data_IF_253662510383
#
_entry.id   IF_253662510383
#
_cell.length_a   1.000
_cell.length_b   1.000
_cell.length_c   1.000
_cell.angle_alpha   90.00
_cell.angle_beta   90.00
_cell.angle_gamma   90.00
#
_symmetry.space_group_name_H-M   'P 1'
#
loop_
_entity.id
_entity.type
_entity.pdbx_description
1 polymer ?
#
# COMPACT_ATOMS: atom_id res chain seq x y z
N UNK A 1 4.29 -40.00 -75.83
CA UNK A 1 4.81 -38.81 -74.82
C UNK A 1 3.78 -38.38 -74.38
N UNK A 2 3.87 -38.92 -73.28
CA UNK A 2 4.19 -38.46 -71.46
C UNK A 2 3.92 -37.45 -71.51
N UNK A 3 3.04 -36.61 -70.66
CA UNK A 3 3.08 -36.90 -68.80
C UNK A 3 1.43 -36.03 -68.45
N UNK A 4 0.67 -36.21 -67.94
CA UNK A 4 0.70 -36.71 -66.58
C UNK A 4 0.42 -35.39 -65.58
N UNK A 5 -0.52 -35.07 -64.97
CA UNK A 5 -0.86 -34.67 -63.17
C UNK A 5 -2.24 -34.24 -63.93
N UNK A 6 -3.33 -34.92 -62.53
CA UNK A 6 -3.15 -35.53 -60.40
C UNK A 6 -4.64 -34.71 -60.55
N UNK A 7 -5.47 -35.28 -60.37
CA UNK A 7 -6.14 -36.07 -58.86
C UNK A 7 -7.66 -36.16 -59.24
N UNK A 8 -7.77 -37.58 -58.68
CA UNK A 8 -8.69 -38.57 -57.74
C UNK A 8 -9.74 -37.69 -58.34
N UNK A 9 -10.68 -39.04 -58.71
CA UNK A 9 -10.91 -40.54 -58.16
C UNK A 9 -11.64 -41.04 -56.72
N UNK A 10 -12.47 -40.63 -56.65
CA UNK A 10 -13.62 -42.22 -56.25
C UNK A 10 -14.93 -41.97 -55.79
N UNK A 11 -16.02 -42.72 -56.49
CA UNK A 11 -17.06 -43.33 -55.90
C UNK A 11 -17.05 -43.97 -54.99
N UNK A 12 -18.10 -43.85 -54.07
CA UNK A 12 -18.24 -44.79 -52.77
C UNK A 12 -19.73 -44.86 -53.10
N UNK A 13 -21.20 -45.76 -53.33
CA UNK A 13 -21.30 -46.47 -53.38
C UNK A 13 -21.48 -46.95 -51.77
N UNK A 14 -22.73 -47.34 -51.04
CA UNK A 14 -23.15 -47.94 -50.09
C UNK A 14 -22.72 -47.25 -48.51
N UNK A 15 -23.97 -46.31 -47.86
CA UNK A 15 -24.47 -46.19 -47.08
C UNK A 15 -25.45 -45.72 -46.87
N UNK A 16 -26.83 -45.96 -46.01
CA UNK A 16 -26.92 -46.99 -45.39
C UNK A 16 -29.06 -47.39 -45.92
N UNK A 17 -29.38 -48.42 -46.12
CA UNK A 17 -30.74 -48.54 -46.12
C UNK A 17 -31.43 -48.03 -45.08
N UNK A 18 -30.16 -48.12 -43.43
CA UNK A 18 -30.60 -47.94 -41.95
C UNK A 18 -30.87 -46.88 -41.68
N UNK A 19 -30.62 -45.45 -42.96
CA UNK A 19 -30.48 -44.00 -42.62
C UNK A 19 -32.05 -43.92 -43.06
N UNK A 20 -32.29 -44.41 -44.62
CA UNK A 20 -34.26 -44.52 -44.77
C UNK A 20 -34.93 -44.85 -43.95
N UNK A 21 -34.57 -46.10 -43.68
CA UNK A 21 -35.28 -46.82 -42.42
C UNK A 21 -35.43 -46.31 -41.47
N UNK A 22 -34.34 -45.83 -41.14
CA UNK A 22 -34.95 -44.41 -39.47
C UNK A 22 -34.89 -43.46 -39.72
N UNK A 23 -35.36 -42.86 -40.87
CA UNK A 23 -36.29 -41.29 -40.95
C UNK A 23 -37.41 -41.89 -41.03
N UNK A 24 -37.86 -43.42 -41.64
CA UNK A 24 -39.00 -43.71 -42.16
C UNK A 24 -39.78 -44.14 -40.68
N UNK A 25 -38.91 -44.61 -39.90
CA UNK A 25 -39.31 -44.56 -38.29
C UNK A 25 -39.31 -43.72 -37.11
N UNK A 26 -38.98 -42.40 -37.88
CA UNK A 26 -38.70 -41.38 -36.84
C UNK A 26 -40.12 -40.43 -37.69
N UNK A 27 -40.60 -40.42 -38.22
CA UNK A 27 -41.81 -39.79 -38.99
C UNK A 27 -42.59 -41.31 -38.79
N UNK A 28 -42.60 -42.35 -39.17
CA UNK A 28 -43.99 -43.40 -37.87
C UNK A 28 -44.06 -43.27 -36.28
N UNK A 29 -42.99 -42.44 -35.91
CA UNK A 29 -43.07 -42.35 -34.52
C UNK A 29 -43.35 -40.97 -34.39
N UNK A 30 -43.19 -39.60 -34.95
CA UNK A 30 -44.04 -38.68 -35.08
C UNK A 30 -45.59 -39.02 -35.52
N UNK A 31 -45.94 -40.22 -36.38
CA UNK A 31 -47.77 -39.51 -36.80
C UNK A 31 -48.27 -40.31 -35.31
N UNK A 32 -47.47 -40.62 -35.32
CA UNK A 32 -48.27 -42.06 -33.79
C UNK A 32 -48.35 -40.84 -32.67
N UNK A 33 -47.59 -39.97 -32.72
CA UNK A 33 -47.45 -38.94 -31.57
C UNK A 33 -48.31 -37.81 -31.89
N UNK A 34 -49.19 -37.88 -32.79
CA UNK A 34 -49.90 -36.90 -32.89
C UNK A 34 -51.98 -37.04 -33.14
N UNK A 35 -51.67 -38.81 -32.47
CA UNK A 35 -53.08 -39.21 -32.00
C UNK A 35 -53.92 -38.36 -30.81
N UNK A 36 -54.29 -37.46 -30.44
CA UNK A 36 -54.75 -37.07 -29.16
C UNK A 36 -55.32 -38.00 -27.99
N UNK A 37 -54.83 -38.39 -27.21
CA UNK A 37 -55.23 -39.45 -26.37
C UNK A 37 -55.33 -38.75 -25.02
N UNK A 38 -56.57 -37.79 -24.66
CA UNK A 38 -57.06 -37.92 -23.36
C UNK A 38 -56.23 -37.56 -22.04
N UNK A 39 -55.92 -36.06 -21.69
CA UNK A 39 -55.84 -35.83 -20.57
C UNK A 39 -54.97 -36.67 -19.15
N UNK A 40 -53.50 -36.82 -19.26
CA UNK A 40 -53.15 -37.12 -18.52
C UNK A 40 -52.29 -36.32 -16.93
N UNK A 41 -52.81 -36.52 -16.22
CA UNK A 41 -51.76 -35.87 -14.69
C UNK A 41 -50.35 -35.81 -14.91
N UNK A 42 -49.62 -36.67 -15.90
CA UNK A 42 -48.13 -36.46 -16.25
C UNK A 42 -47.69 -36.00 -17.02
N UNK A 43 -48.20 -35.02 -17.59
CA UNK A 43 -48.04 -34.11 -18.74
C UNK A 43 -48.00 -32.61 -18.00
N UNK A 44 -48.57 -32.47 -17.16
CA UNK A 44 -48.53 -31.24 -16.20
C UNK A 44 -46.55 -31.32 -14.81
N UNK A 45 -47.11 -32.20 -14.58
CA UNK A 45 -45.57 -32.79 -13.98
C UNK A 45 -44.38 -32.99 -15.07
N UNK A 46 -44.23 -33.34 -15.85
CA UNK A 46 -43.25 -33.14 -16.89
C UNK A 46 -42.66 -32.02 -17.37
N UNK A 47 -43.76 -30.79 -17.29
CA UNK A 47 -43.63 -29.66 -17.54
C UNK A 47 -42.67 -28.74 -16.30
N UNK A 48 -43.66 -29.61 -15.60
CA UNK A 48 -43.07 -28.65 -13.90
C UNK A 48 -41.59 -29.04 -13.89
N UNK A 49 -41.40 -30.71 -14.11
CA UNK A 49 -39.75 -31.15 -14.10
C UNK A 49 -38.82 -30.18 -14.74
N UNK A 50 -39.50 -30.03 -16.17
CA UNK A 50 -38.29 -29.65 -16.62
C UNK A 50 -38.74 -28.10 -16.64
N UNK A 51 -39.53 -27.12 -16.03
CA UNK A 51 -39.12 -26.03 -14.75
C UNK A 51 -38.43 -25.31 -14.32
N UNK A 52 -38.49 -27.00 -12.73
CA UNK A 52 -37.76 -26.87 -11.84
C UNK A 52 -36.20 -27.23 -12.61
N UNK A 53 -36.15 -28.17 -13.44
CA UNK A 53 -34.82 -27.68 -13.80
C UNK A 53 -34.17 -27.06 -14.20
N UNK A 54 -34.92 -26.10 -15.24
CA UNK A 54 -34.58 -24.58 -15.50
C UNK A 54 -34.53 -23.72 -14.54
N UNK A 55 -35.46 -23.61 -13.34
CA UNK A 55 -35.40 -22.82 -12.37
C UNK A 55 -33.91 -22.91 -11.28
N UNK A 56 -33.83 -24.53 -10.67
CA UNK A 56 -32.53 -24.75 -10.24
C UNK A 56 -31.12 -24.66 -10.95
N UNK A 57 -31.13 -24.53 -12.42
CA UNK A 57 -30.29 -24.24 -13.26
C UNK A 57 -30.00 -23.04 -13.06
N UNK A 58 -31.41 -22.17 -13.50
CA UNK A 58 -30.57 -20.30 -12.84
C UNK A 58 -30.43 -20.45 -11.14
N UNK A 59 -30.64 -20.92 -10.45
CA UNK A 59 -30.63 -20.39 -9.37
C UNK A 59 -29.57 -20.80 -9.28
N UNK A 60 -28.65 -21.99 -9.52
CA UNK A 60 -26.74 -22.39 -9.64
C UNK A 60 -26.57 -21.21 -10.56
N UNK A 61 -26.84 -20.55 -11.24
CA UNK A 61 -26.59 -20.29 -11.95
C UNK A 61 -25.85 -18.36 -11.04
N UNK A 62 -26.89 -18.50 -10.60
CA UNK A 62 -27.03 -17.09 -9.60
C UNK A 62 -26.59 -17.17 -8.41
N UNK A 63 -26.37 -18.35 -7.85
CA UNK A 63 -25.50 -18.70 -6.79
C UNK A 63 -24.05 -18.63 -7.01
N UNK A 64 -23.65 -19.55 -8.06
CA UNK A 64 -22.08 -19.20 -8.65
C UNK A 64 -21.78 -18.29 -9.22
N UNK A 65 -22.56 -17.17 -9.91
CA UNK A 65 -22.41 -15.77 -10.12
C UNK A 65 -22.31 -14.81 -9.16
N UNK A 66 -23.40 -15.22 -7.83
CA UNK A 66 -22.84 -14.49 -6.43
C UNK A 66 -22.01 -14.74 -5.97
N UNK A 67 -21.44 -16.00 -5.83
CA UNK A 67 -19.40 -16.50 -5.78
C UNK A 67 -19.07 -16.12 -6.12
N UNK A 68 -18.65 -16.01 -7.34
CA UNK A 68 -17.48 -15.34 -8.32
C UNK A 68 -17.46 -14.29 -7.95
N UNK A 69 -18.67 -13.16 -8.12
CA UNK A 69 -18.93 -11.70 -8.26
C UNK A 69 -18.99 -10.71 -7.05
N UNK A 70 -19.57 -11.62 -5.96
CA UNK A 70 -19.32 -10.88 -4.39
C UNK A 70 -18.19 -11.46 -3.40
N UNK A 71 -18.49 -12.94 -3.29
CA UNK A 71 -17.51 -13.69 -2.17
C UNK A 71 -15.82 -13.54 -2.97
N UNK A 72 -16.00 -14.28 -3.65
CA UNK A 72 -14.47 -14.09 -4.45
C UNK A 72 -13.46 -13.05 -4.18
N UNK A 73 -13.84 -11.92 -4.45
CA UNK A 73 -13.71 -10.44 -4.58
C UNK A 73 -13.30 -10.11 -3.22
N UNK A 74 -14.09 -10.17 -2.44
CA UNK A 74 -14.17 -10.01 -1.08
C UNK A 74 -13.19 -11.21 -0.13
N UNK A 75 -12.90 -12.18 -0.30
CA UNK A 75 -11.81 -13.06 0.30
C UNK A 75 -10.68 -13.01 -0.14
N UNK A 76 -10.38 -12.93 -1.64
CA UNK A 76 -8.83 -12.55 -1.75
C UNK A 76 -8.92 -11.03 -1.26
N UNK A 77 -9.54 -9.63 -0.90
CA UNK A 77 -9.10 -8.83 -0.65
C UNK A 77 -9.17 -8.90 0.78
N UNK A 78 -9.63 -9.48 1.70
CA UNK A 78 -8.87 -10.17 2.84
C UNK A 78 -7.88 -10.29 3.64
N UNK A 79 -7.73 -11.83 2.17
CA UNK A 79 -6.10 -12.49 2.32
C UNK A 79 -4.74 -11.42 1.71
N UNK A 80 -5.33 -10.58 1.24
CA UNK A 80 -4.21 -9.55 0.49
C UNK A 80 -3.83 -8.81 1.71
N UNK A 81 -5.15 -7.90 2.36
CA UNK A 81 -5.08 -7.22 3.86
C UNK A 81 -4.12 -8.15 4.57
N UNK A 82 -4.47 -9.39 5.14
CA UNK A 82 -4.05 -10.00 6.16
C UNK A 82 -2.43 -10.27 5.36
N UNK A 83 -2.08 -10.36 4.35
CA UNK A 83 -0.94 -10.60 3.98
C UNK A 83 0.16 -9.56 4.39
N UNK A 84 -0.93 -8.07 3.63
CA UNK A 84 -0.23 -6.71 3.90
C UNK A 84 -0.05 -6.01 5.16
N UNK A 85 -0.56 -6.44 6.12
CA UNK A 85 -0.41 -6.59 7.77
C UNK A 85 0.71 -7.63 8.06
N UNK A 86 0.98 -8.97 7.94
CA UNK A 86 1.60 -9.71 7.78
C UNK A 86 3.02 -9.03 7.55
N UNK A 87 3.05 -8.37 6.35
CA UNK A 87 4.23 -7.99 5.75
C UNK A 87 5.01 -6.60 6.71
N UNK A 88 3.79 -5.66 6.86
CA UNK A 88 4.36 -4.13 7.88
C UNK A 88 4.52 -4.63 9.26
N UNK A 89 3.85 -6.24 9.71
CA UNK A 89 4.16 -6.58 10.97
C UNK A 89 5.62 -7.16 10.93
N UNK A 90 6.05 -7.83 9.99
CA UNK A 90 6.92 -8.50 9.87
C UNK A 90 8.81 -7.06 9.86
N UNK A 91 8.32 -6.15 8.95
CA UNK A 91 8.82 -5.34 9.02
C UNK A 91 9.52 -4.58 9.95
N UNK A 92 8.30 -4.62 10.65
CA UNK A 92 8.01 -3.67 12.34
C UNK A 92 8.96 -4.55 13.46
N UNK A 93 8.71 -5.87 13.43
CA UNK A 93 9.53 -6.85 14.42
C UNK A 93 10.92 -6.70 14.00
N UNK A 94 11.30 -7.04 12.84
CA UNK A 94 12.86 -7.06 12.29
C UNK A 94 13.43 -5.62 12.56
N UNK A 95 13.19 -4.62 12.42
CA UNK A 95 13.40 -3.23 12.90
C UNK A 95 13.46 -2.73 14.11
N UNK A 96 12.74 -3.37 15.28
CA UNK A 96 12.56 -3.71 16.65
C UNK A 96 13.66 -4.19 17.01
N UNK A 97 13.51 -5.32 16.84
CA UNK A 97 14.84 -6.54 16.98
C UNK A 97 16.50 -5.62 16.53
N UNK A 98 16.46 -5.26 15.72
CA UNK A 98 17.72 -4.88 15.13
C UNK A 98 18.00 -3.53 16.24
N UNK A 99 17.25 -2.73 16.54
CA UNK A 99 17.20 -1.29 17.34
C UNK A 99 17.78 -1.73 18.65
N UNK A 100 16.58 -3.32 19.45
CA UNK A 100 17.50 -3.62 20.58
C UNK A 100 18.24 -4.29 20.74
N UNK A 101 19.23 -4.68 19.55
CA UNK A 101 20.63 -4.96 19.87
C UNK A 101 21.37 -4.44 19.83
N UNK A 102 21.16 -3.00 18.63
CA UNK A 102 22.14 -2.13 18.88
C UNK A 102 21.92 -1.54 20.28
N UNK A 103 21.19 -1.31 21.28
CA UNK A 103 21.14 -1.07 22.54
C UNK A 103 22.27 -1.95 23.27
N UNK A 104 21.98 -3.18 23.31
CA UNK A 104 21.98 -4.20 24.01
C UNK A 104 23.94 -4.77 23.64
N UNK A 105 24.10 -3.97 22.70
CA UNK A 105 25.17 -4.45 22.23
C UNK A 105 26.17 -3.83 21.51
N UNK A 106 27.89 -2.78 21.90
CA UNK A 106 28.62 -2.18 21.09
C UNK A 106 29.37 -2.48 20.47
N UNK A 107 28.84 -3.76 19.71
CA UNK A 107 30.25 -4.16 18.87
C UNK A 107 29.57 -3.92 17.97
N UNK A 108 30.37 -3.59 16.74
CA UNK A 108 30.56 -2.22 15.64
C UNK A 108 29.67 -4.04 14.34
N UNK A 109 30.71 -5.08 14.86
CA UNK A 109 30.88 -6.28 13.61
C UNK A 109 29.47 -6.89 13.77
N UNK A 110 29.51 -6.72 14.77
CA UNK A 110 27.73 -7.56 15.05
C UNK A 110 26.31 -6.50 13.95
N UNK A 111 26.38 -5.50 14.46
CA UNK A 111 25.80 -4.19 14.05
C UNK A 111 25.86 -4.85 12.44
N UNK A 112 26.95 -4.85 11.94
CA UNK A 112 27.05 -4.66 10.18
C UNK A 112 26.60 -6.35 9.92
N UNK A 113 26.88 -6.93 10.21
CA UNK A 113 26.36 -8.61 10.04
C UNK A 113 24.97 -8.65 10.35
N UNK A 114 24.32 -8.32 11.42
CA UNK A 114 22.79 -8.18 11.53
C UNK A 114 22.02 -7.11 10.58
N UNK A 115 22.90 -5.92 10.14
CA UNK A 115 22.24 -5.26 8.90
C UNK A 115 22.23 -5.82 7.41
N UNK A 116 23.39 -6.76 7.18
CA UNK A 116 23.65 -7.56 5.91
C UNK A 116 22.53 -8.74 5.80
N UNK A 117 21.81 -9.41 7.52
CA UNK A 117 20.82 -10.34 7.23
C UNK A 117 19.10 -9.91 7.29
N UNK A 118 19.20 -8.76 7.95
CA UNK A 118 17.86 -8.33 8.39
C UNK A 118 17.54 -6.88 6.55
N UNK A 119 18.23 -6.42 5.94
CA UNK A 119 18.11 -5.27 5.08
C UNK A 119 17.75 -6.11 4.05
N UNK A 120 17.60 -7.26 3.17
CA UNK A 120 17.31 -8.12 2.39
C UNK A 120 15.93 -8.50 2.67
N UNK A 121 15.47 -9.24 4.07
CA UNK A 121 14.28 -9.44 4.30
C UNK A 121 13.03 -7.82 4.65
N UNK A 122 13.57 -6.19 4.98
CA UNK A 122 12.48 -5.86 5.03
C UNK A 122 12.50 -4.90 3.81
N UNK A 123 13.51 -5.14 2.67
CA UNK A 123 12.99 -4.39 1.32
C UNK A 123 12.19 -5.42 0.86
N UNK A 124 12.70 -7.46 0.77
CA UNK A 124 11.25 -8.28 0.53
C UNK A 124 9.94 -7.88 0.91
N UNK A 125 10.31 -7.47 1.60
CA UNK A 125 8.48 -6.70 2.87
C UNK A 125 7.88 -6.23 2.44
N UNK A 126 8.75 -5.42 1.96
CA UNK A 126 8.25 -3.78 1.47
C UNK A 126 7.53 -3.93 0.04
N UNK A 127 8.65 -4.04 -0.84
CA UNK A 127 8.18 -4.23 -1.88
C UNK A 127 7.48 -5.42 -2.39
N UNK A 128 6.89 -6.69 -1.85
CA UNK A 128 5.70 -7.37 -1.12
C UNK A 128 4.31 -6.45 -1.12
N UNK A 129 4.59 -5.82 0.28
CA UNK A 129 2.94 -5.10 0.53
C UNK A 129 2.85 -3.97 -0.51
N UNK A 130 3.83 -3.45 -1.45
CA UNK A 130 3.70 -2.32 -1.81
C UNK A 130 3.02 -3.17 -3.72
N UNK A 131 3.94 -3.88 -3.72
CA UNK A 131 2.52 -5.19 -4.79
C UNK A 131 1.52 -5.16 -4.48
N UNK A 132 1.19 -5.21 -3.14
CA UNK A 132 -0.65 -5.71 -2.82
C UNK A 132 -1.46 -4.07 -3.32
N UNK A 133 -0.84 -3.22 -2.79
CA UNK A 133 -1.34 -2.12 -2.52
C UNK A 133 -2.74 -1.17 -4.01
N UNK A 134 -1.89 -2.23 -5.14
CA UNK A 134 -3.16 -1.88 -6.24
C UNK A 134 -4.70 -2.73 -6.26
N UNK A 135 -4.36 -3.47 -5.55
CA UNK A 135 -5.53 -4.78 -4.91
C UNK A 135 -6.35 -4.32 -4.02
N UNK A 136 -5.60 -3.51 -2.66
CA UNK A 136 -6.08 -2.91 -1.11
C UNK A 136 -7.16 -1.82 -1.66
N UNK A 137 -6.81 -1.39 -2.38
CA UNK A 137 -7.29 0.36 -2.44
C UNK A 137 -7.42 1.09 -1.44
N UNK A 138 -8.74 2.03 -0.87
CA UNK A 138 -8.34 3.16 0.14
C UNK A 138 -8.15 2.39 1.46
N UNK A 139 -8.10 1.15 1.57
CA UNK A 139 -8.36 0.35 3.17
C UNK A 139 -6.93 0.46 3.79
N UNK A 140 -5.91 0.61 2.97
CA UNK A 140 -4.61 0.77 4.06
C UNK A 140 -4.95 1.64 4.44
N UNK A 141 -4.51 1.79 5.99
CA UNK A 141 -4.27 2.94 7.19
C UNK A 141 -2.90 3.68 6.52
N UNK A 142 -2.95 4.93 6.49
CA UNK A 142 -1.71 6.06 6.81
C UNK A 142 -0.81 5.12 7.82
N UNK A 143 -1.19 4.97 8.99
CA UNK A 143 -0.22 4.13 10.11
C UNK A 143 0.79 2.88 9.81
N UNK A 144 0.29 2.06 8.48
CA UNK A 144 0.68 1.00 8.38
C UNK A 144 1.74 1.69 7.60
N UNK A 145 1.16 2.54 5.93
CA UNK A 145 2.00 3.17 5.07
C UNK A 145 3.57 3.61 5.52
N UNK A 146 2.97 4.59 6.36
CA UNK A 146 4.08 5.31 7.16
C UNK A 146 5.35 4.14 7.77
N UNK A 147 5.07 3.08 8.73
CA UNK A 147 5.97 2.44 8.88
C UNK A 147 6.93 1.94 7.50
N UNK A 148 5.92 1.50 6.35
CA UNK A 148 6.92 1.16 5.35
C UNK A 148 7.79 2.14 5.10
N UNK A 149 7.10 3.19 4.92
CA UNK A 149 7.34 4.46 4.10
C UNK A 149 8.96 4.74 4.73
N UNK A 150 8.89 4.79 6.06
CA UNK A 150 10.23 5.26 7.00
C UNK A 150 11.29 4.01 6.36
N UNK A 151 10.63 2.77 6.84
CA UNK A 151 11.42 1.81 6.36
C UNK A 151 12.06 2.08 4.92
N UNK A 152 11.27 2.23 3.99
CA UNK A 152 11.75 1.92 2.50
C UNK A 152 12.61 2.92 2.26
N UNK A 153 12.65 4.03 2.70
CA UNK A 153 13.68 5.38 2.52
C UNK A 153 14.97 4.61 3.41
N UNK A 154 14.60 4.54 4.82
CA UNK A 154 16.37 3.84 5.50
C UNK A 154 16.78 2.84 4.72
N UNK A 155 16.54 2.45 3.95
CA UNK A 155 17.04 1.42 3.08
C UNK A 155 17.45 1.84 1.53
N UNK A 156 16.70 3.13 1.22
CA UNK A 156 17.12 3.92 0.03
C UNK A 156 16.20 3.04 -0.75
N UNK A 157 15.47 2.46 -1.03
CA UNK A 157 14.42 2.08 -1.57
C UNK A 157 12.98 2.80 -2.28
N UNK A 158 13.59 4.68 -2.97
CA UNK A 158 13.05 5.44 -3.26
C UNK A 158 11.85 4.81 -4.73
N UNK A 159 11.93 3.62 -5.14
CA UNK A 159 10.79 3.67 -5.80
C UNK A 159 9.19 2.86 -4.98
N UNK A 160 9.70 2.34 -4.00
CA UNK A 160 8.37 2.09 -3.00
C UNK A 160 8.34 2.95 -1.85
N UNK A 161 9.14 3.43 -1.75
CA UNK A 161 8.90 4.75 -1.07
C UNK A 161 8.14 5.99 -1.48
N UNK A 162 8.13 6.07 -3.15
CA UNK A 162 7.53 6.94 -3.53
C UNK A 162 6.04 6.58 -4.30
N UNK A 163 5.94 5.03 -4.17
CA UNK A 163 4.83 4.35 -4.49
C UNK A 163 3.87 4.46 -2.99
N UNK A 164 4.33 4.20 -1.92
CA UNK A 164 3.91 4.63 -0.61
C UNK A 164 3.46 5.71 -0.14
N UNK A 165 4.46 6.81 -0.50
CA UNK A 165 4.12 8.10 -0.08
C UNK A 165 2.91 8.58 -0.71
N UNK A 166 3.05 8.62 -2.04
CA UNK A 166 2.00 9.13 -2.66
C UNK A 166 0.41 8.39 -2.68
N UNK A 167 0.04 7.29 -2.05
CA UNK A 167 -0.37 6.87 -1.47
C UNK A 167 -1.25 6.91 -0.39
N UNK A 168 -0.15 7.46 0.71
CA UNK A 168 -0.89 8.06 1.96
C UNK A 168 -1.13 9.58 1.77
N UNK A 169 -0.94 10.34 1.26
CA UNK A 169 -1.01 11.57 0.96
C UNK A 169 -2.69 11.52 0.21
N UNK A 170 -3.14 10.41 -0.54
CA UNK A 170 -3.98 10.51 -1.40
C UNK A 170 -5.25 9.98 -0.59
N UNK A 171 -5.02 9.56 0.49
CA UNK A 171 -6.02 9.11 1.44
C UNK A 171 -6.58 10.11 2.28
N UNK A 172 -7.77 10.83 2.02
CA UNK A 172 -8.61 12.06 1.78
C UNK A 172 -9.52 12.00 3.47
N UNK A 173 -9.68 10.57 3.70
CA UNK A 173 -10.27 10.47 4.90
C UNK A 173 -10.26 9.83 5.82
N UNK A 174 -8.58 11.00 5.98
CA UNK A 174 -7.79 10.33 7.45
C UNK A 174 -7.55 11.65 8.39
N UNK A 175 -7.66 11.02 9.51
CA UNK A 175 -7.75 12.32 11.14
C UNK A 175 -6.35 13.27 10.39
N UNK A 176 -6.45 14.75 10.60
CA UNK A 176 -5.34 15.53 9.73
C UNK A 176 -4.03 15.36 10.25
N UNK A 177 -4.07 14.51 11.62
CA UNK A 177 -2.50 14.28 12.40
C UNK A 177 -2.02 13.16 11.59
N UNK A 178 -2.96 11.90 11.27
CA UNK A 178 -2.35 11.36 10.15
C UNK A 178 -1.98 12.30 9.18
N UNK A 179 -2.93 12.64 7.75
CA UNK A 179 -2.24 13.59 7.01
C UNK A 179 -1.49 14.25 6.74
N UNK A 180 -0.79 15.02 7.65
CA UNK A 180 0.43 15.92 8.23
C UNK A 180 1.39 14.72 8.32
N UNK A 181 1.19 13.64 9.08
CA UNK A 181 2.93 12.39 8.75
C UNK A 181 3.01 11.89 7.19
N UNK A 182 1.87 11.75 6.84
CA UNK A 182 2.00 11.20 5.01
C UNK A 182 2.63 12.74 4.37
N UNK A 183 2.08 13.90 4.94
CA UNK A 183 2.71 15.10 4.01
C UNK A 183 4.44 15.02 4.61
N UNK A 184 4.62 15.24 5.80
CA UNK A 184 5.85 15.29 6.24
C UNK A 184 6.59 14.28 5.83
N UNK A 185 6.68 12.65 5.68
CA UNK A 185 7.38 12.39 4.78
C UNK A 185 7.31 12.35 3.41
N UNK A 186 6.31 12.81 2.64
CA UNK A 186 6.56 13.19 1.68
C UNK A 186 7.30 14.68 1.47
N UNK A 187 7.59 15.49 2.01
CA UNK A 187 8.85 16.28 2.44
C UNK A 187 10.16 15.67 2.17
N UNK A 188 9.82 14.55 3.28
CA UNK A 188 11.55 14.57 3.53
C UNK A 188 11.97 13.49 1.83
N UNK A 189 10.89 12.67 1.59
CA UNK A 189 11.34 11.57 0.18
C UNK A 189 11.67 13.04 -0.62
N UNK A 190 11.08 13.96 -1.28
CA UNK A 190 11.26 15.13 -1.82
C UNK A 190 12.85 16.10 -1.95
N UNK A 191 12.74 16.03 -0.59
CA UNK A 191 14.70 16.54 -0.59
C UNK A 191 15.45 15.04 -0.82
N UNK A 192 15.38 13.88 -0.19
CA UNK A 192 16.63 13.09 -0.54
C UNK A 192 16.45 12.69 -1.90
N UNK A 193 15.50 12.82 -2.78
CA UNK A 193 15.69 12.46 -4.21
C UNK A 193 15.52 14.06 -5.15
N UNK A 194 16.10 15.43 -4.22
CA UNK A 194 16.11 15.91 -5.52
C UNK A 194 15.58 17.25 -5.49
N UNK A 195 13.70 17.22 -5.47
CA UNK A 195 12.84 17.77 -5.14
C UNK A 195 12.90 18.38 -4.59
N UNK A 196 13.57 19.39 -4.23
CA UNK A 196 13.54 20.40 -3.49
C UNK A 196 12.55 21.49 -3.12
N UNK A 197 11.87 22.26 -4.28
CA UNK A 197 10.54 22.77 -3.99
C UNK A 197 9.42 22.03 -3.70
N UNK A 198 9.22 21.25 -4.20
CA UNK A 198 7.75 19.70 -3.60
C UNK A 198 8.19 18.93 -2.36
N UNK A 199 9.57 19.37 -2.24
CA UNK A 199 9.97 19.40 -0.53
C UNK A 199 9.46 20.33 0.25
N UNK A 200 9.66 21.50 0.34
CA UNK A 200 9.20 22.96 0.77
C UNK A 200 8.17 23.01 0.87
N UNK A 201 7.00 22.54 -0.53
CA UNK A 201 5.95 22.36 -0.54
C UNK A 201 4.90 21.34 0.25
N UNK A 202 5.46 20.15 0.23
CA UNK A 202 5.05 19.13 1.44
C UNK A 202 5.21 19.54 2.76
N UNK A 203 6.30 20.08 3.69
CA UNK A 203 6.29 20.27 4.69
C UNK A 203 5.60 21.60 5.05
N UNK A 204 4.71 22.54 4.00
CA UNK A 204 4.24 23.19 4.28
C UNK A 204 2.88 22.96 4.40
N UNK A 205 2.11 22.12 3.66
CA UNK A 205 1.30 21.00 3.45
C UNK A 205 0.56 20.28 4.95
N UNK A 206 1.90 19.87 5.00
CA UNK A 206 2.04 18.90 6.84
C UNK A 206 1.87 20.50 8.05
N UNK A 207 2.37 21.54 7.82
CA UNK A 207 2.09 22.45 9.08
C UNK A 207 0.57 22.96 8.84
N UNK A 208 0.23 22.56 7.65
CA UNK A 208 -1.09 23.42 7.09
C UNK A 208 -2.34 22.55 7.45
N UNK A 209 -2.34 21.75 7.37
CA UNK A 209 -3.26 20.53 7.63
C UNK A 209 -3.19 20.42 9.35
N UNK A 210 -2.65 20.45 10.18
CA UNK A 210 -2.41 21.10 11.66
C UNK A 210 -3.23 22.46 11.74
N UNK A 211 -3.16 23.08 11.00
CA UNK A 211 -3.26 24.72 11.41
C UNK A 211 -4.62 24.94 12.41
N UNK A 212 -5.57 24.57 12.05
CA UNK A 212 -7.15 24.31 12.77
C UNK A 212 -6.94 22.97 14.16
N UNK A 213 -6.38 22.79 14.23
CA UNK A 213 -6.10 22.05 15.56
C UNK A 213 -5.47 22.76 16.68
N UNK A 214 -6.03 22.14 17.67
CA UNK A 214 -5.80 22.96 19.01
C UNK A 214 -6.02 21.31 20.33
N UNK A 215 -5.40 20.51 20.00
CA UNK A 215 -5.13 19.81 20.72
C UNK A 215 -4.27 20.07 21.57
N UNK A 216 -4.62 19.48 22.95
CA UNK A 216 -2.98 19.49 23.93
C UNK A 216 -1.87 19.12 23.28
N UNK A 217 -0.61 19.71 23.23
CA UNK A 217 0.69 18.87 22.98
C UNK A 217 0.53 19.41 20.78
N UNK A 218 -0.31 19.70 20.44
CA UNK A 218 -0.14 20.25 19.33
C UNK A 218 1.27 20.80 18.37
N UNK A 219 1.38 21.93 19.16
CA UNK A 219 2.66 22.44 18.77
C UNK A 219 3.73 21.80 19.09
N UNK A 220 3.89 20.75 19.38
CA UNK A 220 4.93 19.36 19.94
C UNK A 220 5.41 18.79 18.33
N UNK A 221 3.70 18.35 18.11
CA UNK A 221 3.89 17.74 16.58
C UNK A 221 4.65 18.76 15.79
N UNK A 222 3.90 20.24 15.51
CA UNK A 222 4.36 21.58 14.88
C UNK A 222 5.87 21.39 14.66
N UNK A 223 6.45 21.41 15.96
CA UNK A 223 7.64 21.36 15.97
C UNK A 223 9.02 20.37 15.71
N UNK A 224 8.12 18.91 15.90
CA UNK A 224 9.02 18.15 15.26
C UNK A 224 8.56 18.00 13.58
N UNK A 225 7.71 18.56 13.20
CA UNK A 225 7.89 18.86 12.03
C UNK A 225 8.47 19.62 11.06
N UNK A 226 8.88 20.86 11.73
CA UNK A 226 9.71 22.11 11.71
C UNK A 226 11.53 21.66 12.04
N UNK A 227 11.20 20.55 12.73
CA UNK A 227 12.84 19.69 12.97
C UNK A 227 13.27 18.91 11.69
N UNK A 228 12.29 18.10 11.00
CA UNK A 228 12.74 17.56 10.60
C UNK A 228 13.01 18.55 8.93
N UNK A 229 12.02 19.40 8.87
CA UNK A 229 12.47 20.49 7.65
C UNK A 229 13.92 21.72 7.82
N UNK A 230 14.40 21.33 8.93
CA UNK A 230 15.24 22.02 9.71
C UNK A 230 16.82 21.57 9.04
N UNK A 231 16.32 20.17 9.02
CA UNK A 231 17.48 19.12 9.28
C UNK A 231 17.74 18.31 7.18
N UNK A 232 16.11 19.01 6.78
CA UNK A 232 16.36 18.92 5.60
C UNK A 232 17.53 19.85 4.89
N UNK A 233 16.97 21.33 4.82
CA UNK A 233 17.55 22.48 4.46
C UNK A 233 19.14 22.58 4.75
N UNK A 234 19.08 22.08 5.59
CA UNK A 234 20.75 21.95 6.27
C UNK A 234 21.69 21.16 5.68
N UNK A 235 21.17 20.03 5.42
CA UNK A 235 21.80 18.56 4.39
C UNK A 235 21.64 18.84 3.22
N UNK A 236 21.01 19.99 2.48
CA UNK A 236 21.07 20.69 1.30
C UNK A 236 21.80 21.80 1.12
N UNK A 237 22.49 22.71 2.34
CA UNK A 237 23.08 23.54 2.35
C UNK A 237 22.57 24.76 2.78
N UNK A 238 21.11 25.14 2.33
CA UNK A 238 20.36 26.25 2.57
C UNK A 238 20.54 26.91 4.51
N UNK A 239 21.38 27.08 4.31
CA UNK A 239 21.61 27.67 5.99
C UNK A 239 20.56 28.86 6.44
N UNK A 240 20.17 29.72 5.17
CA UNK A 240 19.54 30.61 5.20
C UNK A 240 17.56 30.38 5.59
N UNK A 241 17.36 29.37 4.85
CA UNK A 241 16.45 29.16 5.49
C UNK A 241 16.15 28.19 6.12
N UNK A 242 17.12 26.93 6.67
CA UNK A 242 17.46 26.31 7.96
C UNK A 242 17.31 27.42 8.96
N UNK A 243 17.99 28.74 9.04
CA UNK A 243 17.85 29.23 9.83
C UNK A 243 16.06 29.95 10.30
N UNK A 244 15.66 30.50 9.13
CA UNK A 244 14.06 30.92 9.54
C UNK A 244 13.43 29.67 10.26
N UNK A 245 13.61 28.12 9.30
CA UNK A 245 12.73 27.22 10.50
C UNK A 245 13.09 27.12 11.57
N UNK A 246 14.76 27.56 11.97
CA UNK A 246 15.01 27.39 13.56
C UNK A 246 14.12 28.30 14.38
N UNK A 247 13.79 29.78 13.94
CA UNK A 247 12.88 30.52 14.61
C UNK A 247 11.43 30.21 14.46
N UNK A 248 10.51 29.59 13.62
CA UNK A 248 9.64 28.83 13.66
C UNK A 248 9.68 27.79 14.76
N UNK A 249 10.34 26.72 15.23
CA UNK A 249 10.79 26.11 15.71
C UNK A 249 10.89 26.48 17.14
N UNK A 250 12.14 27.40 17.77
CA UNK A 250 11.77 28.18 18.33
C UNK A 250 10.50 28.48 19.49
N UNK A 251 9.55 29.56 18.49
CA UNK A 251 8.48 29.59 18.53
C UNK A 251 7.26 28.75 19.18
N UNK A 252 7.48 27.68 18.73
CA UNK A 252 6.88 26.57 18.41
C UNK A 252 7.04 26.06 20.29
N UNK A 253 7.84 25.77 20.44
CA UNK A 253 8.63 24.80 21.42
C UNK A 253 8.45 25.73 22.77
N UNK A 254 8.48 27.11 22.89
CA UNK A 254 7.97 28.18 24.15
C UNK A 254 6.81 28.38 24.33
N UNK A 255 6.17 27.75 23.28
CA UNK A 255 4.61 27.82 23.72
C UNK A 255 4.26 27.01 24.79
N UNK A 256 3.36 27.67 25.47
CA UNK A 256 2.65 26.84 27.25
C UNK A 256 2.11 25.39 26.36
N UNK A 257 1.89 25.19 25.39
CA UNK A 257 0.95 23.89 25.21
C UNK A 257 2.55 23.08 25.02
N UNK A 258 3.55 22.63 24.96
CA UNK A 258 4.86 22.00 24.73
C UNK A 258 5.34 21.55 26.42
N UNK A 259 5.20 20.96 26.95
CA UNK A 259 5.91 20.23 28.08
C UNK A 259 7.14 20.84 28.86
N UNK A 260 7.95 20.81 29.82
CA UNK A 260 8.99 21.12 29.92
C UNK A 260 10.54 19.49 29.18
N UNK A 261 9.71 18.59 29.89
CA UNK A 261 10.22 17.47 29.37
C UNK A 261 9.93 17.26 27.70
N UNK A 262 8.82 17.25 27.10
CA UNK A 262 8.76 17.49 25.72
C UNK A 262 9.16 18.20 25.04
N UNK A 263 9.60 19.78 25.41
CA UNK A 263 10.55 20.58 24.94
C UNK A 263 11.90 20.12 24.81
N UNK A 264 12.51 19.56 26.24
CA UNK A 264 13.82 19.47 25.89
C UNK A 264 14.24 18.21 25.66
N UNK A 265 13.13 17.47 25.30
CA UNK A 265 13.53 16.05 24.23
C UNK A 265 14.12 16.49 22.93
N UNK A 266 13.07 17.53 22.25
CA UNK A 266 12.59 18.04 21.08
C UNK A 266 13.73 18.94 20.73
N UNK A 267 14.56 19.46 21.64
CA UNK A 267 15.66 20.34 21.28
C UNK A 267 16.66 20.03 21.41
N UNK A 268 17.22 18.87 21.99
CA UNK A 268 18.33 18.26 22.68
C UNK A 268 18.26 17.03 21.40
N UNK A 269 17.22 16.44 21.04
CA UNK A 269 17.09 15.79 19.46
C UNK A 269 17.14 16.55 18.19
N UNK A 270 16.84 17.52 18.06
CA UNK A 270 17.14 18.53 16.82
C UNK A 270 18.86 19.22 16.63
N UNK A 271 19.19 19.14 18.08
CA UNK A 271 20.49 19.75 18.08
C UNK A 271 21.68 18.31 18.11
N UNK A 272 21.45 17.48 18.53
CA UNK A 272 21.96 16.06 17.83
C UNK A 272 22.15 15.57 16.57
N UNK A 273 20.77 15.58 15.87
CA UNK A 273 20.81 15.39 14.78
C UNK A 273 21.28 16.89 13.38
N UNK A 274 21.54 18.19 14.07
CA UNK A 274 22.50 18.72 13.44
C UNK A 274 23.69 18.94 13.42
N UNK A 275 24.56 18.48 14.73
CA UNK A 275 26.03 17.93 14.77
C UNK A 275 26.15 16.68 14.23
N UNK A 276 25.24 15.80 13.76
CA UNK A 276 25.20 14.78 12.55
C UNK A 276 25.52 15.13 11.31
N UNK A 277 24.72 16.22 10.53
CA UNK A 277 24.82 16.91 9.46
C UNK A 277 25.75 17.61 9.55
N UNK A 278 26.04 18.60 10.79
CA UNK A 278 27.75 19.31 10.07
C UNK A 278 28.82 18.40 10.28
N UNK A 279 29.03 17.39 10.76
CA UNK A 279 29.75 16.70 11.04
C UNK A 279 30.05 15.59 9.65
N UNK A 280 28.99 15.66 8.64
CA UNK A 280 29.28 15.29 7.39
C UNK A 280 29.35 16.02 6.24
N UNK A 281 29.03 17.11 6.63
CA UNK A 281 29.07 18.38 5.15
C UNK A 281 30.11 19.62 5.56
N UNK A 282 30.19 19.99 6.67
CA UNK A 282 31.23 21.17 7.23
C UNK A 282 30.29 22.23 6.94
N UNK A 283 29.22 22.57 5.97
CA UNK A 283 28.31 23.28 4.92
C UNK A 283 27.69 24.37 5.78
N UNK A 284 27.12 24.47 6.91
CA UNK A 284 26.41 24.68 7.55
C UNK A 284 26.70 24.90 8.82
N UNK A 285 26.76 25.98 10.43
CA UNK A 285 26.88 25.42 11.07
C UNK A 285 25.55 25.55 11.89
N UNK A 286 25.37 25.14 13.53
CA UNK A 286 23.92 25.83 14.13
C UNK A 286 23.34 26.67 13.81
N UNK A 287 21.98 26.61 13.68
CA UNK A 287 21.34 28.05 13.24
C UNK A 287 21.22 28.80 15.11
N UNK A 288 21.97 29.95 14.73
CA UNK A 288 21.63 31.09 15.76
C UNK A 288 20.73 30.98 17.06
N UNK A 289 19.39 31.18 16.06
CA UNK A 289 18.48 31.03 16.57
C UNK A 289 17.96 29.62 18.20
N UNK A 290 18.30 28.60 17.24
CA UNK A 290 18.63 27.51 18.88
C UNK A 290 19.26 27.93 20.20
N UNK A 291 20.40 28.82 20.05
CA UNK A 291 21.06 29.16 20.89
C UNK A 291 20.14 29.29 22.25
N UNK A 292 19.12 30.40 21.68
CA UNK A 292 18.41 31.11 23.16
C UNK A 292 17.73 29.71 24.02
N UNK A 293 17.50 28.18 23.27
CA UNK A 293 17.13 27.75 24.10
C UNK A 293 18.00 26.81 24.77
N UNK A 294 18.01 26.68 26.04
CA UNK A 294 18.62 26.22 26.85
C UNK A 294 18.37 24.37 27.41
N UNK A 295 19.88 23.58 27.30
CA UNK A 295 19.70 22.43 27.18
C UNK A 295 19.22 21.87 28.59
N UNK A 296 18.43 21.82 28.78
CA UNK A 296 18.05 20.75 29.95
C UNK A 296 19.37 19.33 29.65
N UNK A 297 20.27 19.27 30.88
CA UNK A 297 20.94 18.27 30.96
C UNK A 297 19.98 17.51 31.71
N UNK A 298 19.28 16.28 31.11
CA UNK A 298 18.72 15.25 32.15
C UNK A 298 19.89 14.62 32.75
N UNK A 299 19.81 14.82 34.00
CA UNK A 299 20.94 13.83 34.67
C UNK A 299 21.07 12.67 34.06
N UNK A 300 22.27 11.79 34.21
CA UNK A 300 22.85 10.51 33.90
C UNK A 300 22.23 9.46 35.23
#
# INVERSE_FOLDING_TARGET
>A
MASDESKNDNTLEDLDPLIAAALNAFDARLENLEKPKKDSLIERMQKNMSFFALAVGIVLSVISLLDVFWNKPTEQRLRDMEEFNSAVNAVSSLRQGMVKIQFESNNPSMIAAMNSMIVPQVLANIQYATALLPRLGDEVGIPQLVVLISEAMNIYDWKSANILVNRAVNIKTAAPSMMSEAYRFKGRLNFFTGKIDEGRTAYGDALKVLQEERAYGINGTRAFIVSDWIIAELSMGDCNLAGQRAQDFVDLVQSSQVTGMARGALVTTLRAQIAQVAASSERCPEPAELASLAVFQVPQ
#
